data_IF_564713024801
#
_entry.id   IF_564713024801
#
_cell.length_a   1.000
_cell.length_b   1.000
_cell.length_c   1.000
_cell.angle_alpha   90.00
_cell.angle_beta   90.00
_cell.angle_gamma   90.00
#
_symmetry.space_group_name_H-M   'P 1'
#
loop_
_entity.id
_entity.type
_entity.pdbx_description
1 polymer ?
#
# COMPACT_ATOMS: atom_id res chain seq x y z
N UNK A 1 -16.58 -9.13 12.54
CA UNK A 1 -18.20 -9.80 13.37
C UNK A 1 -18.76 -10.91 13.08
N UNK A 2 -18.77 -11.93 13.55
CA UNK A 2 -19.48 -13.29 12.85
C UNK A 2 -20.82 -13.56 13.27
N UNK A 3 -22.15 -13.33 13.01
CA UNK A 3 -23.41 -13.58 13.97
C UNK A 3 -24.20 -14.75 13.44
N UNK A 4 -24.37 -15.89 13.73
CA UNK A 4 -24.95 -17.37 13.22
C UNK A 4 -24.17 -17.46 12.17
N UNK A 5 -23.40 -17.41 11.83
CA UNK A 5 -22.48 -18.17 10.88
C UNK A 5 -21.67 -19.45 10.93
N UNK A 6 -21.46 -20.19 10.49
CA UNK A 6 -21.29 -21.51 10.40
C UNK A 6 -20.27 -21.98 9.31
N UNK A 7 -18.78 -22.28 9.54
CA UNK A 7 -17.52 -22.46 8.79
C UNK A 7 -17.44 -21.22 8.45
N UNK A 8 -17.12 -20.23 8.71
CA UNK A 8 -16.92 -18.98 7.66
C UNK A 8 -15.40 -18.42 8.24
N UNK A 9 -14.94 -18.19 6.80
CA UNK A 9 -13.36 -17.34 7.66
C UNK A 9 -13.48 -16.02 6.47
N UNK A 10 -13.10 -15.09 7.28
CA UNK A 10 -12.75 -13.81 7.31
C UNK A 10 -11.80 -13.40 7.58
N UNK A 11 -11.34 -12.79 6.65
CA UNK A 11 -9.56 -12.01 6.63
C UNK A 11 -10.02 -10.24 6.37
N UNK A 12 -9.65 -9.65 6.85
CA UNK A 12 -9.80 -8.47 6.95
C UNK A 12 -8.41 -7.41 7.03
N UNK A 13 -7.83 -6.17 6.43
CA UNK A 13 -6.89 -5.51 7.22
C UNK A 13 -7.17 -4.77 7.93
N UNK A 14 -8.01 -3.49 7.33
CA UNK A 14 -8.26 -2.77 8.23
C UNK A 14 -9.60 -1.94 8.02
N UNK A 15 -11.09 -2.48 7.29
CA UNK A 15 -12.34 -2.29 7.27
C UNK A 15 -12.68 -3.39 7.90
N UNK A 16 -13.75 -2.98 8.50
CA UNK A 16 -15.10 -3.84 9.44
C UNK A 16 -16.12 -4.84 8.95
N UNK A 17 -15.65 -6.08 8.94
CA UNK A 17 -16.63 -7.11 7.87
C UNK A 17 -17.56 -7.43 9.04
N UNK A 18 -18.80 -7.46 8.47
CA UNK A 18 -19.82 -8.22 9.90
C UNK A 18 -20.40 -9.11 8.54
N UNK A 19 -20.55 -10.29 8.86
CA UNK A 19 -21.46 -11.41 8.81
C UNK A 19 -22.36 -11.84 9.20
N UNK A 20 -23.58 -12.09 8.94
CA UNK A 20 -24.63 -12.99 9.08
C UNK A 20 -25.54 -14.10 8.74
N UNK A 21 -25.72 -14.86 9.49
CA UNK A 21 -26.08 -16.47 9.13
C UNK A 21 -25.24 -16.59 7.42
N UNK A 22 -23.84 -16.61 7.44
CA UNK A 22 -23.70 -17.20 5.84
C UNK A 22 -23.06 -18.77 6.58
N UNK A 23 -22.51 -19.40 5.92
CA UNK A 23 -22.02 -20.81 5.86
C UNK A 23 -21.41 -21.23 4.72
N UNK A 24 -20.59 -21.85 5.40
CA UNK A 24 -18.94 -22.28 4.22
C UNK A 24 -18.44 -21.41 3.06
N UNK A 25 -18.32 -20.20 3.48
CA UNK A 25 -18.05 -18.83 3.25
C UNK A 25 -16.12 -18.59 3.18
N UNK A 26 -15.39 -18.02 2.53
CA UNK A 26 -14.36 -17.64 2.82
C UNK A 26 -14.52 -15.47 2.43
N UNK A 27 -14.08 -15.04 3.13
CA UNK A 27 -14.56 -13.63 3.03
C UNK A 27 -12.81 -13.07 2.66
N UNK A 28 -12.30 -12.77 1.91
CA UNK A 28 -10.62 -11.78 1.91
C UNK A 28 -10.96 -10.17 1.64
N UNK A 29 -10.68 -9.57 2.39
CA UNK A 29 -10.77 -8.06 2.18
C UNK A 29 -9.39 -7.63 2.48
N UNK A 30 -8.94 -7.10 0.85
CA UNK A 30 -8.02 -6.14 1.13
C UNK A 30 -8.05 -4.33 0.54
N UNK A 31 -7.51 -3.75 0.79
CA UNK A 31 -7.76 -2.15 0.36
C UNK A 31 -8.59 -2.15 -0.69
N UNK A 32 -8.16 -3.00 -1.83
CA UNK A 32 -8.18 -2.62 -3.06
C UNK A 32 -9.42 -3.88 -3.88
N UNK A 33 -9.77 -5.05 -3.17
CA UNK A 33 -10.68 -5.50 -3.37
C UNK A 33 -11.19 -6.84 -2.40
N UNK A 34 -12.68 -7.08 -2.56
CA UNK A 34 -13.24 -7.94 -1.34
C UNK A 34 -13.52 -8.71 -1.90
N UNK A 35 -13.04 -9.98 -2.17
CA UNK A 35 -13.63 -11.56 -2.34
C UNK A 35 -14.83 -12.30 -1.58
N UNK A 36 -15.47 -12.70 -1.98
CA UNK A 36 -16.56 -13.29 -1.31
C UNK A 36 -16.67 -14.73 -2.34
N UNK A 37 -16.19 -16.25 -1.23
CA UNK A 37 -16.44 -16.81 -2.72
C UNK A 37 -17.00 -18.05 -1.66
N UNK A 38 -17.82 -19.61 -1.99
CA UNK A 38 -17.92 -20.23 -1.47
C UNK A 38 -16.77 -21.16 -0.90
N UNK A 39 -16.55 -22.13 -0.11
CA UNK A 39 -15.43 -23.02 -0.40
C UNK A 39 -15.35 -23.72 -1.12
N UNK A 40 -15.83 -24.54 -1.43
CA UNK A 40 -16.44 -25.16 -2.52
C UNK A 40 -15.79 -25.07 -3.80
N UNK A 41 -16.24 -23.64 -4.02
CA UNK A 41 -15.97 -22.75 -5.31
C UNK A 41 -14.50 -21.92 -5.26
N UNK A 42 -13.76 -22.24 -4.60
CA UNK A 42 -12.30 -21.38 -4.60
C UNK A 42 -11.57 -21.82 -5.54
N UNK A 43 -11.60 -22.77 -6.24
CA UNK A 43 -10.33 -23.07 -7.36
C UNK A 43 -11.29 -22.13 -8.59
N UNK A 44 -12.49 -21.79 -8.47
CA UNK A 44 -12.69 -20.82 -9.80
C UNK A 44 -12.58 -19.57 -10.00
N UNK A 45 -11.72 -19.10 -8.39
CA UNK A 45 -11.07 -17.90 -8.34
C UNK A 45 -10.25 -17.60 -9.51
N UNK A 46 -9.92 -18.52 -10.45
CA UNK A 46 -8.94 -18.61 -11.50
C UNK A 46 -9.51 -17.72 -12.49
N UNK A 47 -11.13 -17.93 -12.57
CA UNK A 47 -11.58 -17.34 -13.66
C UNK A 47 -11.80 -15.83 -13.26
N UNK A 48 -11.97 -15.60 -12.13
CA UNK A 48 -11.99 -13.97 -11.97
C UNK A 48 -10.44 -13.25 -12.16
N UNK A 49 -9.81 -14.02 -11.77
CA UNK A 49 -8.31 -13.26 -12.04
C UNK A 49 -8.55 -13.14 -13.58
N UNK A 50 -8.60 -14.28 -14.39
CA UNK A 50 -9.19 -14.12 -15.77
C UNK A 50 -9.60 -12.93 -16.53
N UNK A 51 -10.97 -12.50 -15.80
CA UNK A 51 -11.94 -11.55 -16.58
C UNK A 51 -10.85 -10.20 -15.99
N UNK A 52 -10.26 -10.05 -14.52
CA UNK A 52 -9.83 -8.79 -14.47
C UNK A 52 -8.24 -8.66 -15.04
N UNK A 53 -7.65 -9.72 -15.81
CA UNK A 53 -6.48 -9.63 -16.99
C UNK A 53 -7.34 -8.86 -18.00
N UNK A 54 -8.41 -9.54 -18.52
CA UNK A 54 -9.05 -9.36 -19.72
C UNK A 54 -9.53 -8.33 -19.97
N UNK A 55 -9.90 -7.61 -19.03
CA UNK A 55 -10.65 -5.98 -18.43
C UNK A 55 -9.44 -5.35 -18.45
N UNK A 56 -8.12 -5.48 -17.88
CA UNK A 56 -6.85 -4.52 -17.81
C UNK A 56 -7.27 -3.75 -16.65
N UNK A 57 -7.86 -4.72 -16.00
CA UNK A 57 -8.05 -4.07 -14.61
C UNK A 57 -6.60 -4.29 -13.71
N UNK A 58 -6.30 -3.50 -12.78
CA UNK A 58 -4.75 -3.28 -11.88
C UNK A 58 -4.90 -4.29 -10.99
N UNK A 59 -6.00 -4.41 -10.45
CA UNK A 59 -6.10 -5.39 -9.09
C UNK A 59 -5.45 -6.77 -9.26
N UNK A 60 -5.33 -7.74 -10.47
CA UNK A 60 -4.68 -8.75 -10.69
C UNK A 60 -3.10 -8.43 -11.24
N UNK A 61 -2.70 -7.53 -10.88
CA UNK A 61 -1.00 -7.67 -10.75
C UNK A 61 -0.73 -6.96 -9.51
N UNK A 62 -1.10 -5.64 -9.01
CA UNK A 62 -0.46 -4.83 -7.84
C UNK A 62 -1.55 -4.45 -6.54
N UNK A 63 -1.14 -5.07 -5.43
CA UNK A 63 -1.81 -4.38 -4.66
C UNK A 63 -1.66 -3.21 -4.26
N UNK A 64 -2.63 -2.34 -3.48
CA UNK A 64 -2.67 -0.89 -3.08
C UNK A 64 -1.63 -0.89 -2.38
N UNK A 65 -1.10 -1.94 -1.09
CA UNK A 65 -0.62 -1.99 -0.68
C UNK A 65 0.90 -3.01 -1.10
N UNK A 66 1.84 -2.11 -0.99
CA UNK A 66 3.06 -3.22 -1.54
C UNK A 66 4.32 -3.30 -0.59
N UNK A 67 4.89 -4.07 -0.44
CA UNK A 67 5.69 -4.79 0.68
C UNK A 67 7.05 -4.61 -0.12
N UNK A 68 8.09 -3.86 0.38
CA UNK A 68 9.57 -3.85 0.58
C UNK A 68 10.13 -4.62 1.67
N UNK A 69 11.58 -4.62 0.86
CA UNK A 69 12.56 -5.32 2.27
C UNK A 69 12.57 -3.58 3.44
N UNK A 70 12.45 -2.85 2.97
CA UNK A 70 12.26 -1.43 3.88
C UNK A 70 11.39 -1.27 4.74
N UNK A 71 10.31 -1.64 3.84
CA UNK A 71 8.56 -1.78 4.65
C UNK A 71 7.75 -1.90 4.09
N UNK A 72 6.76 -0.54 3.35
CA UNK A 72 5.90 -0.63 2.82
C UNK A 72 5.58 0.95 2.20
N UNK A 73 5.11 0.58 0.91
CA UNK A 73 4.17 1.77 0.28
C UNK A 73 2.47 1.59 -0.15
N UNK A 74 1.65 2.47 0.41
CA UNK A 74 0.58 2.30 0.06
C UNK A 74 -0.38 3.70 -1.07
N UNK A 75 -0.73 3.43 -2.07
CA UNK A 75 -1.19 4.20 -3.47
C UNK A 75 -2.58 4.78 -2.16
N UNK A 76 -2.51 6.16 -2.28
CA UNK A 76 -3.79 6.73 -1.50
C UNK A 76 -4.44 7.54 -2.20
N UNK A 77 -3.83 8.11 -3.50
CA UNK A 77 -4.67 8.97 -4.48
C UNK A 77 -3.76 8.74 -5.74
N UNK A 78 -4.59 8.99 -6.63
CA UNK A 78 -3.68 9.25 -8.34
C UNK A 78 -4.56 9.82 -9.39
N UNK A 79 -4.18 10.82 -9.96
CA UNK A 79 -4.75 11.34 -11.34
C UNK A 79 -4.01 11.30 -12.79
N UNK A 80 -4.19 11.95 -13.33
CA UNK A 80 -3.70 11.78 -14.54
C UNK A 80 -1.90 13.25 -14.43
N UNK A 81 -1.67 13.49 -13.52
CA UNK A 81 -0.83 14.37 -13.19
C UNK A 81 0.38 14.46 -11.88
N UNK A 82 -0.63 13.53 -11.16
CA UNK A 82 -0.38 12.98 -9.13
C UNK A 82 -0.69 11.58 -8.89
N UNK A 83 0.21 11.55 -8.25
CA UNK A 83 0.26 10.13 -7.51
C UNK A 83 0.41 10.54 -5.52
N UNK A 84 -0.75 10.56 -5.21
CA UNK A 84 0.04 10.37 -3.23
C UNK A 84 -0.34 8.56 -2.94
N UNK A 85 0.87 8.64 -2.24
CA UNK A 85 1.57 7.52 -1.59
C UNK A 85 2.03 7.71 -0.07
N UNK A 86 1.24 6.54 0.71
CA UNK A 86 1.69 6.47 2.33
C UNK A 86 2.99 5.32 2.17
N UNK A 87 4.25 6.38 2.82
CA UNK A 87 5.52 5.54 3.00
C UNK A 87 5.53 4.72 4.85
N UNK A 88 5.59 4.10 4.76
CA UNK A 88 6.03 3.11 6.32
C UNK A 88 7.32 2.52 5.99
N UNK A 89 8.72 3.00 6.64
CA UNK A 89 9.93 3.00 6.93
C UNK A 89 10.13 2.39 7.88
N UNK A 90 10.81 1.02 7.92
CA UNK A 90 11.08 0.67 9.19
C UNK A 90 12.55 0.90 9.96
N UNK A 91 12.51 0.94 10.94
CA UNK A 91 13.72 1.61 11.79
C UNK A 91 14.80 0.77 11.25
N UNK A 92 15.95 1.94 11.08
CA UNK A 92 17.07 1.73 10.52
C UNK A 92 17.33 1.11 9.13
N UNK A 93 16.27 1.25 8.41
CA UNK A 93 16.00 1.08 6.81
C UNK A 93 15.50 2.38 5.92
N UNK A 94 16.26 2.53 4.82
CA UNK A 94 16.39 3.21 3.98
C UNK A 94 15.97 2.79 2.17
N UNK A 95 15.04 4.00 1.86
CA UNK A 95 15.05 3.54 0.46
C UNK A 95 16.05 3.62 -0.48
N UNK A 96 16.07 3.25 -1.47
CA UNK A 96 17.24 3.47 -2.80
C UNK A 96 17.36 4.94 -2.99
N UNK A 97 19.03 5.57 -3.33
CA UNK A 97 18.84 6.54 -4.04
C UNK A 97 18.01 6.66 -5.62
N UNK A 98 17.48 7.93 -5.59
CA UNK A 98 16.64 7.93 -6.64
C UNK A 98 16.50 9.24 -7.42
N UNK A 99 16.28 9.19 -8.42
CA UNK A 99 16.16 10.47 -9.18
C UNK A 99 15.33 10.28 -10.29
N UNK A 100 14.08 11.61 -10.18
CA UNK A 100 13.31 11.33 -11.33
C UNK A 100 13.06 12.48 -12.57
N UNK A 101 13.14 12.29 -14.13
CA UNK A 101 13.14 13.44 -14.87
C UNK A 101 11.91 13.80 -14.88
N UNK A 102 10.64 13.22 -14.90
CA UNK A 102 9.37 13.58 -14.79
C UNK A 102 8.78 14.13 -13.83
N UNK A 103 8.80 13.79 -12.91
CA UNK A 103 7.93 14.10 -11.57
C UNK A 103 8.92 14.92 -10.63
N UNK A 104 8.31 15.80 -9.57
CA UNK A 104 8.71 16.44 -8.37
C UNK A 104 8.28 15.64 -7.37
N UNK A 105 8.53 15.55 -6.31
CA UNK A 105 7.57 15.00 -5.50
C UNK A 105 7.59 16.21 -4.33
N UNK A 106 6.70 16.03 -2.97
CA UNK A 106 6.65 16.34 -1.69
C UNK A 106 6.66 15.13 -0.74
N UNK A 107 7.45 15.47 0.08
CA UNK A 107 7.22 14.83 1.46
C UNK A 107 6.85 15.48 2.52
N UNK A 108 6.18 14.87 3.14
CA UNK A 108 5.76 15.08 4.24
C UNK A 108 5.89 13.63 5.61
N UNK A 109 6.09 14.14 6.81
CA UNK A 109 6.60 13.22 7.97
C UNK A 109 5.63 13.18 8.79
N UNK A 110 4.83 12.31 8.68
CA UNK A 110 3.40 12.11 9.34
C UNK A 110 3.65 11.86 10.72
N UNK A 111 4.95 10.93 11.13
CA UNK A 111 5.02 10.31 12.36
C UNK A 111 6.17 9.74 12.31
N UNK A 112 6.87 10.31 13.16
CA UNK A 112 8.42 9.94 13.25
C UNK A 112 9.52 10.91 12.67
N UNK A 113 10.56 10.26 12.71
CA UNK A 113 11.82 11.23 12.18
C UNK A 113 11.88 10.51 10.33
N UNK A 114 12.22 11.33 9.69
CA UNK A 114 13.29 10.92 8.54
C UNK A 114 14.78 11.52 8.33
N UNK A 115 15.58 10.61 7.94
CA UNK A 115 16.80 11.52 7.45
C UNK A 115 16.52 11.23 5.50
N UNK A 116 16.84 12.95 5.13
CA UNK A 116 16.78 13.02 3.97
C UNK A 116 17.88 13.71 3.11
N UNK A 117 18.05 12.66 2.38
CA UNK A 117 19.05 12.97 1.46
C UNK A 117 18.50 13.75 -0.05
N UNK A 118 19.07 14.91 -0.25
CA UNK A 118 18.38 15.69 -1.57
C UNK A 118 19.74 16.41 -1.80
N UNK A 119 19.98 15.76 -2.92
CA UNK A 119 21.53 16.35 -3.96
C UNK A 119 22.90 16.10 -2.72
N UNK A 120 23.43 17.11 -2.63
CA UNK A 120 24.33 17.60 -1.57
C UNK A 120 23.91 17.26 -0.07
N UNK A 121 22.97 17.82 -0.14
CA UNK A 121 22.36 17.91 1.50
C UNK A 121 21.76 16.64 1.82
N UNK A 122 22.27 16.84 3.18
CA UNK A 122 21.57 15.61 4.58
C UNK A 122 20.97 16.37 5.52
N UNK A 123 19.43 16.01 6.09
CA UNK A 123 18.76 16.69 7.03
C UNK A 123 17.71 15.77 7.53
N UNK A 124 17.35 16.38 8.89
CA UNK A 124 16.65 15.33 9.70
C UNK A 124 14.91 16.20 9.26
N UNK A 125 13.69 15.62 9.34
CA UNK A 125 12.72 15.38 9.08
C UNK A 125 12.10 15.66 9.95
N UNK A 126 10.97 16.45 11.52
CA UNK A 126 10.39 15.68 12.30
C UNK A 126 9.05 16.06 11.83
N UNK A 127 8.47 14.93 12.36
CA UNK A 127 6.75 15.08 12.31
C UNK A 127 5.82 16.36 11.97
N UNK A 128 5.19 16.35 11.09
CA UNK A 128 4.63 17.79 10.63
C UNK A 128 5.49 18.84 9.73
N UNK A 129 7.03 18.06 9.48
CA UNK A 129 7.71 18.86 8.84
C UNK A 129 8.13 18.38 7.11
N UNK A 130 7.80 19.09 6.13
CA UNK A 130 8.01 18.70 4.87
C UNK A 130 9.10 19.31 3.61
N UNK A 131 9.69 18.72 2.72
CA UNK A 131 10.88 19.07 1.59
C UNK A 131 9.83 18.94 0.44
N UNK A 132 10.35 19.49 -0.64
CA UNK A 132 10.08 20.10 -1.92
C UNK A 132 11.38 19.29 -2.08
N UNK A 133 11.11 18.12 -3.25
CA UNK A 133 12.42 17.47 -4.54
C UNK A 133 12.10 18.02 -5.80
N UNK A 134 12.90 18.78 -6.01
CA UNK A 134 13.08 18.78 -7.53
C UNK A 134 13.08 17.70 -8.08
N UNK A 135 12.52 18.47 -9.79
CA UNK A 135 13.04 17.04 -11.17
C UNK A 135 14.64 17.20 -11.24
N UNK A 136 14.88 15.90 -11.49
CA UNK A 136 16.47 15.58 -11.54
C UNK A 136 17.43 15.66 -10.54
N UNK A 137 16.24 15.98 -9.11
CA UNK A 137 17.52 15.74 -7.91
C UNK A 137 17.76 14.47 -7.34
N UNK A 138 18.65 13.96 -6.91
CA UNK A 138 18.73 12.51 -6.12
C UNK A 138 18.64 12.90 -5.31
N UNK A 139 17.52 12.01 -4.46
CA UNK A 139 17.23 11.89 -3.00
C UNK A 139 17.00 10.38 -2.33
N UNK A 140 16.87 10.82 -1.23
CA UNK A 140 17.01 8.91 -0.44
C UNK A 140 15.89 9.53 0.99
N UNK A 141 15.13 8.62 1.57
CA UNK A 141 14.49 8.88 2.82
C UNK A 141 14.88 7.26 3.40
N UNK A 142 15.43 7.66 4.97
CA UNK A 142 15.84 6.75 5.57
C UNK A 142 15.12 7.22 7.15
N UNK A 143 14.60 5.96 7.46
CA UNK A 143 14.44 6.18 9.23
C UNK A 143 15.61 5.59 9.84
N UNK A 144 16.36 7.02 10.56
CA UNK A 144 17.14 6.50 11.47
C UNK A 144 16.91 5.67 12.87
N UNK A 145 15.53 5.90 13.02
CA UNK A 145 15.07 5.70 14.50
C UNK A 145 15.66 3.99 14.69
N UNK A 146 15.54 4.00 16.09
CA UNK A 146 15.27 2.54 16.45
C UNK A 146 14.00 1.70 16.87
#
# INVERSE_FOLDING_TARGET
MLADCRNVHAQTEDRLVAAVGLRDIVIVDTPDAVLVAHKDHAQDVKEVVGHLKSDKRSEYQTHRRVYRPWGSYEGIDAGPRFQVKRLVVKPGAALSLQMHHHRAEHWIVVKGTARVTKGDEVFMLTENQSTYIPLGTTHRLENPGN
#
